data_IF_021402088221
#
_entry.id   IF_021402088221
#
_cell.length_a   1.000
_cell.length_b   1.000
_cell.length_c   1.000
_cell.angle_alpha   90.00
_cell.angle_beta   90.00
_cell.angle_gamma   90.00
#
_symmetry.space_group_name_H-M   'P 1'
#
loop_
_entity.id
_entity.type
_entity.pdbx_description
1 polymer ?
#
# COMPACT_ATOMS: atom_id res chain seq x y z
N UNK A 1 -11.09 2.21 3.24
CA UNK A 1 -9.80 2.66 3.90
C UNK A 1 -9.33 2.30 4.80
N UNK A 2 -9.82 1.03 5.91
CA UNK A 2 -9.47 0.70 6.79
C UNK A 2 -8.52 -0.64 6.42
N UNK A 3 -9.26 -1.48 5.33
CA UNK A 3 -8.05 -2.05 4.16
C UNK A 3 -6.52 -1.95 4.13
N UNK A 4 -6.61 -0.53 3.47
CA UNK A 4 -5.36 0.21 3.22
C UNK A 4 -4.38 0.83 4.44
N UNK A 5 -4.99 0.58 5.49
CA UNK A 5 -4.10 1.09 6.82
C UNK A 5 -3.45 -0.37 7.27
N UNK A 6 -4.41 -1.36 7.39
CA UNK A 6 -4.05 -2.57 7.72
C UNK A 6 -2.80 -2.95 6.48
N UNK A 7 -3.56 -3.35 5.50
CA UNK A 7 -1.97 -3.16 4.39
C UNK A 7 -0.40 -2.53 4.82
N UNK A 8 -1.18 -1.08 5.14
CA UNK A 8 0.39 -0.38 5.56
C UNK A 8 0.76 -0.77 6.44
N UNK A 9 0.40 -1.32 7.56
CA UNK A 9 0.80 -1.79 8.81
C UNK A 9 1.49 -2.98 8.46
N UNK A 10 1.29 -4.00 7.61
CA UNK A 10 1.35 -5.13 7.13
C UNK A 10 2.94 -5.14 6.77
N UNK A 11 2.90 -3.71 5.46
CA UNK A 11 3.87 -4.09 4.76
C UNK A 11 5.30 -2.90 5.07
N UNK A 12 4.73 -2.17 5.92
CA UNK A 12 5.32 -0.85 6.33
C UNK A 12 5.84 0.12 5.31
N UNK A 13 4.83 -0.16 4.14
CA UNK A 13 4.73 0.89 2.73
C UNK A 13 4.60 2.50 2.82
N UNK A 14 4.74 3.02 2.17
CA UNK A 14 4.47 4.56 2.28
C UNK A 14 2.99 4.25 1.68
N UNK A 15 1.97 5.60 1.73
CA UNK A 15 0.64 5.65 1.61
C UNK A 15 0.96 5.62 -0.51
N UNK A 16 1.58 6.66 -0.52
CA UNK A 16 1.72 6.68 -1.95
C UNK A 16 2.25 5.55 -3.16
N UNK A 17 3.17 4.62 -2.16
CA UNK A 17 3.13 3.50 -2.61
C UNK A 17 2.46 2.49 -3.15
N UNK A 18 1.07 2.34 -2.22
CA UNK A 18 0.06 1.69 -1.63
C UNK A 18 -0.93 1.83 -2.83
N UNK A 19 -1.15 3.20 -2.93
CA UNK A 19 -2.16 3.67 -4.11
C UNK A 19 -1.46 3.59 -5.28
N UNK A 20 -0.41 3.16 -5.76
CA UNK A 20 0.52 3.00 -6.86
C UNK A 20 0.66 1.70 -7.24
N UNK A 21 0.17 0.63 -6.55
CA UNK A 21 0.55 -0.87 -6.50
C UNK A 21 -0.33 -1.08 -7.91
N UNK A 22 0.04 -1.88 -8.64
CA UNK A 22 -1.22 -2.49 -9.94
C UNK A 22 -1.10 -4.15 -9.62
N UNK A 23 -2.50 -4.27 -9.68
CA UNK A 23 -2.15 -6.09 -9.70
C UNK A 23 -1.42 -6.66 -10.13
N UNK A 24 -0.81 -6.59 -11.58
CA UNK A 24 0.58 -6.86 -12.31
C UNK A 24 1.73 -7.23 -11.52
N UNK A 25 1.95 -6.36 -10.86
CA UNK A 25 3.04 -6.38 -9.53
C UNK A 25 2.61 -6.94 -8.50
N UNK A 26 1.54 -7.86 -8.39
CA UNK A 26 1.50 -9.25 -7.29
C UNK A 26 1.11 -10.17 -7.88
N UNK A 27 2.14 -11.13 -7.25
CA UNK A 27 2.84 -12.28 -7.12
C UNK A 27 1.76 -13.41 -6.13
N UNK A 28 0.89 -13.93 -6.56
CA UNK A 28 0.13 -14.81 -5.13
C UNK A 28 0.72 -15.73 -5.01
N UNK A 29 1.85 -16.29 -5.89
CA UNK A 29 2.57 -18.01 -5.75
C UNK A 29 3.11 -17.38 -4.63
N UNK A 30 4.34 -16.77 -5.18
CA UNK A 30 5.45 -15.81 -3.65
C UNK A 30 4.88 -14.89 -3.12
N UNK A 31 3.65 -14.94 -2.62
CA UNK A 31 3.08 -13.83 -1.68
C UNK A 31 4.14 -12.68 -2.04
N UNK A 32 4.77 -12.06 -3.34
CA UNK A 32 4.67 -11.08 -3.34
C UNK A 32 4.69 -9.72 -4.66
N UNK A 33 5.20 -8.80 -3.68
CA UNK A 33 4.75 -7.33 -4.43
C UNK A 33 5.75 -6.71 -5.00
N UNK A 34 5.50 -6.25 -6.67
CA UNK A 34 6.82 -5.14 -6.72
C UNK A 34 6.16 -3.41 -6.16
N UNK A 35 7.13 -3.23 -6.31
CA UNK A 35 7.09 -1.49 -5.79
C UNK A 35 7.92 -0.92 -6.84
N UNK A 36 7.64 -0.39 -8.16
CA UNK A 36 8.26 0.47 -8.95
C UNK A 36 8.04 1.64 -8.16
N UNK A 37 9.32 2.64 -8.86
CA UNK A 37 9.97 4.13 -8.85
C UNK A 37 10.65 3.94 -6.88
N UNK A 38 10.59 3.04 -6.62
CA UNK A 38 11.14 3.53 -5.17
C UNK A 38 12.38 4.53 -4.88
N UNK A 39 12.09 5.78 -4.50
CA UNK A 39 12.99 6.77 -4.27
C UNK A 39 14.51 6.10 -3.21
N UNK A 40 15.59 6.03 -3.67
CA UNK A 40 16.75 6.00 -2.83
C UNK A 40 17.00 7.01 -2.68
N UNK A 41 17.12 7.78 -1.31
CA UNK A 41 18.26 9.01 -1.34
C UNK A 41 19.72 8.66 -2.33
N UNK A 42 19.94 7.74 -1.71
CA UNK A 42 21.36 7.83 -2.60
C UNK A 42 21.24 7.42 -4.81
N UNK A 43 20.31 6.71 -4.97
CA UNK A 43 20.01 6.21 -6.46
C UNK A 43 18.63 7.20 -6.94
N UNK A 44 18.75 8.09 -7.76
CA UNK A 44 17.27 8.95 -8.48
C UNK A 44 16.82 8.22 -9.35
N UNK A 45 17.05 7.22 -9.71
CA UNK A 45 16.02 6.11 -10.89
C UNK A 45 15.65 5.08 -10.68
N UNK A 46 15.05 4.46 -10.86
CA UNK A 46 14.57 3.01 -11.13
C UNK A 46 14.88 1.59 -10.01
N UNK A 47 14.40 1.90 -8.65
CA UNK A 47 14.98 0.85 -7.58
C UNK A 47 13.50 0.05 -7.75
N UNK A 48 13.10 -0.54 -8.48
CA UNK A 48 11.98 -2.08 -8.20
C UNK A 48 12.36 -2.72 -7.22
N UNK A 49 11.41 -2.51 -5.95
CA UNK A 49 11.71 -3.02 -4.81
C UNK A 49 10.83 -4.17 -4.84
N UNK A 50 11.01 -5.80 -4.98
CA UNK A 50 10.08 -6.93 -4.60
C UNK A 50 9.89 -7.13 -2.52
N UNK A 51 9.11 -6.56 -2.14
CA UNK A 51 8.69 -6.90 -1.19
C UNK A 51 7.98 -8.03 -0.91
N UNK A 52 8.01 -9.14 0.50
CA UNK A 52 7.52 -10.24 0.91
C UNK A 52 5.92 -9.97 1.63
N UNK A 53 5.37 -10.19 1.25
CA UNK A 53 4.31 -10.01 1.94
C UNK A 53 3.70 -10.66 2.42
N UNK A 54 4.33 -10.55 4.01
CA UNK A 54 5.11 -11.46 5.51
C UNK A 54 3.58 -11.14 6.32
N UNK A 55 2.39 -12.14 6.82
CA UNK A 55 2.00 -11.86 7.75
C UNK A 55 2.45 -11.59 9.58
N UNK A 56 3.40 -10.52 9.36
CA UNK A 56 4.26 -10.36 10.49
C UNK A 56 3.78 -9.48 11.76
N UNK A 57 2.63 -8.65 11.50
CA UNK A 57 2.28 -7.83 11.82
C UNK A 57 0.91 -7.81 12.76
N UNK A 58 0.23 -9.71 12.09
CA UNK A 58 -1.24 -9.77 13.04
C UNK A 58 -2.11 -9.67 11.45
N UNK A 59 -1.75 -8.98 10.70
CA UNK A 59 -2.49 -8.83 9.52
C UNK A 59 -2.14 -9.19 8.45
N UNK A 60 -3.08 -10.17 7.40
CA UNK A 60 -2.65 -10.63 6.20
C UNK A 60 -2.60 -9.92 5.43
N UNK A 61 -1.49 -9.36 4.57
CA UNK A 61 -1.23 -8.62 3.03
C UNK A 61 -1.97 -9.09 1.92
N UNK A 62 -1.90 -10.41 2.36
CA UNK A 62 -2.53 -11.13 0.96
C UNK A 62 -3.66 -11.53 1.07
N UNK A 63 -4.47 -11.21 2.08
CA UNK A 63 -6.00 -11.46 2.43
C UNK A 63 -6.57 -10.22 1.94
N UNK A 64 -5.91 -9.20 2.36
CA UNK A 64 -6.32 -7.94 1.88
C UNK A 64 -6.60 -7.51 0.62
N UNK A 65 -5.33 -7.99 -0.26
CA UNK A 65 -4.99 -7.67 -1.73
C UNK A 65 -5.95 -8.47 -2.36
N UNK A 66 -6.05 -10.22 -1.62
CA UNK A 66 -7.60 -10.86 -2.64
C UNK A 66 -8.66 -10.52 -2.62
N UNK A 67 -9.14 -9.81 -1.04
CA UNK A 67 -10.33 -9.56 -1.07
C UNK A 67 -10.65 -7.72 -2.03
N UNK A 68 -9.74 -7.43 -2.26
CA UNK A 68 -10.23 -5.92 -3.31
C UNK A 68 -10.71 -6.60 -4.84
N UNK A 69 -10.40 -8.39 -5.00
CA UNK A 69 -10.93 -8.44 -5.88
C UNK A 69 -11.66 -8.29 -7.22
N UNK A 70 -12.81 -8.36 -6.07
CA UNK A 70 -14.74 -8.02 -6.88
C UNK A 70 -14.54 -6.55 -7.05
N UNK A 71 -13.41 -5.77 -6.19
CA UNK A 71 -13.12 -4.40 -7.14
C UNK A 71 -12.75 -3.87 -8.20
N UNK A 72 -11.63 -5.25 -8.66
CA UNK A 72 -10.50 -4.70 -9.93
C UNK A 72 -11.79 -4.38 -10.98
N UNK A 73 -10.97 -3.44 -11.81
CA UNK A 73 -11.79 -2.57 -12.92
C UNK A 73 -11.11 -2.45 -14.13
N UNK A 74 -11.35 -2.99 -15.11
CA UNK A 74 -10.65 -3.03 -16.22
C UNK A 74 -9.98 -1.76 -16.86
N UNK A 75 -10.91 -0.65 -16.54
CA UNK A 75 -10.14 1.00 -16.47
C UNK A 75 -9.53 1.92 -15.24
N UNK A 76 -9.09 0.56 -14.18
CA UNK A 76 -7.87 0.72 -13.31
C UNK A 76 -7.60 -0.35 -12.90
N UNK A 77 -6.07 -0.64 -13.22
CA UNK A 77 -5.05 -1.73 -12.72
C UNK A 77 -4.43 -1.31 -11.22
N UNK A 78 -5.63 -0.48 -10.94
CA UNK A 78 -4.35 -0.60 -9.11
C UNK A 78 -5.06 -1.50 -8.37
N UNK A 79 -4.42 -2.33 -7.33
CA UNK A 79 -5.07 -2.99 -6.31
C UNK A 79 -6.04 -2.02 -5.40
N UNK A 80 -5.51 -1.04 -4.74
CA UNK A 80 -6.63 0.06 -4.41
C UNK A 80 -6.49 1.24 -5.22
N UNK A 81 -7.93 0.93 -5.66
CA UNK A 81 -8.41 2.50 -6.94
C UNK A 81 -8.81 3.53 -5.89
N UNK A 82 -8.03 4.20 -5.04
CA UNK A 82 -8.17 5.34 -4.28
C UNK A 82 -7.62 6.78 -5.03
N UNK A 83 -8.55 7.57 -5.13
CA UNK A 83 -8.51 9.36 -5.51
C UNK A 83 -7.12 9.77 -4.79
N UNK A 84 -5.94 9.56 -4.96
CA UNK A 84 -4.75 10.41 -4.33
C UNK A 84 -4.95 11.81 -3.68
N UNK A 85 -5.76 12.62 -4.13
CA UNK A 85 -6.64 13.87 -3.38
C UNK A 85 -7.66 14.08 -2.33
N UNK A 86 -8.53 12.89 -2.50
CA UNK A 86 -9.14 12.59 -1.15
C UNK A 86 -8.62 11.43 -0.21
N UNK A 87 -7.72 11.03 -0.51
CA UNK A 87 -6.87 9.67 -0.03
C UNK A 87 -6.09 10.24 1.38
N UNK A 88 -5.40 11.26 1.12
CA UNK A 88 -4.85 11.86 2.30
C UNK A 88 -5.57 12.26 3.26
N UNK A 89 -6.67 12.71 2.97
CA UNK A 89 -7.32 13.26 4.08
C UNK A 89 -7.88 11.92 4.92
N UNK A 90 -8.41 10.95 4.09
CA UNK A 90 -9.10 9.85 4.96
C UNK A 90 -8.01 8.82 5.37
N UNK A 91 -7.19 9.23 5.21
CA UNK A 91 -6.03 8.03 5.63
C UNK A 91 -6.06 8.54 6.61
N UNK A 92 -5.36 10.21 6.90
CA UNK A 92 -5.01 10.45 8.11
C UNK A 92 -5.80 10.78 9.29
N UNK A 93 -7.25 10.75 9.13
CA UNK A 93 -8.16 10.55 9.64
C UNK A 93 -8.70 8.72 10.31
N UNK A 94 -8.28 8.39 9.61
CA UNK A 94 -8.75 7.21 9.83
C UNK A 94 -7.24 6.71 10.23
N UNK A 95 -5.99 6.79 10.29
CA UNK A 95 -4.55 6.65 11.29
C UNK A 95 -5.10 7.38 12.92
N UNK A 96 -5.91 8.59 12.78
CA UNK A 96 -6.09 8.79 14.00
C UNK A 96 -7.33 8.07 14.35
N UNK A 97 -8.37 7.64 14.31
CA UNK A 97 -9.07 7.00 14.25
C UNK A 97 -8.63 5.64 15.39
N UNK A 98 -7.44 4.96 14.48
CA UNK A 98 -6.90 3.88 14.98
C UNK A 98 -5.65 3.82 15.78
N UNK A 99 -5.01 5.29 16.54
CA UNK A 99 -4.63 5.23 17.93
C UNK A 99 -3.18 5.35 17.12
N UNK A 100 -3.12 5.76 15.79
CA UNK A 100 -1.55 5.08 15.15
C UNK A 100 -0.58 6.63 15.33
N UNK A 101 -0.53 6.83 16.59
CA UNK A 101 0.93 7.92 16.19
C UNK A 101 1.96 8.43 14.79
N UNK A 102 2.03 7.06 14.24
CA UNK A 102 3.40 7.31 13.51
C UNK A 102 2.96 7.42 12.12
N UNK A 103 2.22 7.19 11.49
CA UNK A 103 1.77 7.36 10.00
C UNK A 103 1.50 8.69 9.69
N UNK A 104 1.38 9.60 10.41
CA UNK A 104 0.57 10.93 10.11
C UNK A 104 1.73 11.49 9.72
N UNK A 105 2.12 11.97 7.95
CA UNK A 105 3.74 12.95 8.21
C UNK A 105 4.00 13.14 8.65
N UNK A 106 5.40 13.83 8.81
CA UNK A 106 6.33 14.45 9.72
C UNK A 106 6.14 15.54 9.43
N UNK A 107 5.46 16.62 10.37
CA UNK A 107 5.11 17.82 10.90
C UNK A 107 6.76 18.85 10.10
N UNK A 108 6.37 19.42 9.37
CA UNK A 108 7.53 20.43 9.01
C UNK A 108 8.46 21.21 10.38
#
# INVERSE_FOLDING_TARGET
>A
MGTVIRFAIATAMRQEEIFKVVWDDYTARTKMLTIRDRKDPREKTGNDQRIPLLSVSGFDPVALIEGQRPSRKNTDLRIFPFNHRSAGTAFTRACKALGIADLSRPSP
#
